data_IF_428771967296
#
_entry.id   IF_428771967296
#
_cell.length_a   1.000
_cell.length_b   1.000
_cell.length_c   1.000
_cell.angle_alpha   90.00
_cell.angle_beta   90.00
_cell.angle_gamma   90.00
#
_symmetry.space_group_name_H-M   'P 1'
#
loop_
_entity.id
_entity.type
_entity.pdbx_description
1 polymer ?
#
# COMPACT_ATOMS: atom_id res chain seq x y z
N UNK A 1 3.59 -18.31 8.47
CA UNK A 1 4.53 -18.10 9.49
C UNK A 1 5.68 -17.52 9.03
N UNK A 2 6.62 -17.37 9.59
CA UNK A 2 7.93 -16.69 9.64
C UNK A 2 9.11 -17.03 8.61
N UNK A 3 8.65 -18.57 8.31
CA UNK A 3 9.15 -18.72 6.75
C UNK A 3 8.77 -17.99 6.20
N UNK A 4 7.65 -18.37 5.71
CA UNK A 4 6.90 -17.40 4.41
C UNK A 4 7.02 -16.19 4.49
N UNK A 5 6.75 -15.94 5.64
CA UNK A 5 6.71 -14.16 5.69
C UNK A 5 7.95 -13.46 5.00
N UNK A 6 9.35 -14.18 5.45
CA UNK A 6 10.73 -13.53 5.34
C UNK A 6 10.73 -13.96 3.59
N UNK A 7 10.17 -15.61 3.01
CA UNK A 7 10.78 -15.77 1.46
C UNK A 7 9.81 -15.16 0.74
N UNK A 8 8.55 -14.88 0.99
CA UNK A 8 6.96 -14.89 -0.01
C UNK A 8 7.89 -12.97 -1.13
N UNK A 9 8.12 -11.94 0.22
CA UNK A 9 8.83 -10.85 -0.66
C UNK A 9 9.73 -11.18 -1.48
N UNK A 10 10.81 -11.86 -1.27
CA UNK A 10 11.99 -12.58 -2.18
C UNK A 10 11.38 -13.09 -3.71
N UNK A 11 10.52 -13.83 -3.08
CA UNK A 11 10.08 -14.86 -4.63
C UNK A 11 8.99 -13.65 -5.77
N UNK A 12 8.28 -12.79 -4.77
CA UNK A 12 7.77 -12.10 -5.42
C UNK A 12 8.43 -11.01 -5.98
N UNK A 13 9.74 -10.92 -5.68
CA UNK A 13 10.47 -9.79 -5.98
C UNK A 13 10.67 -10.25 -7.51
N UNK A 14 11.59 -11.36 -7.38
CA UNK A 14 11.68 -12.08 -8.96
C UNK A 14 10.57 -12.46 -9.49
N UNK A 15 9.76 -13.09 -9.69
CA UNK A 15 8.88 -12.95 -10.45
C UNK A 15 8.27 -11.46 -10.90
N UNK A 16 8.73 -10.71 -10.35
CA UNK A 16 7.89 -9.41 -10.85
C UNK A 16 8.81 -8.70 -12.21
N UNK A 17 10.22 -8.83 -11.44
CA UNK A 17 11.41 -8.64 -12.41
C UNK A 17 10.89 -9.15 -13.70
N UNK A 18 10.88 -10.66 -13.54
CA UNK A 18 10.59 -11.55 -14.99
C UNK A 18 9.37 -10.88 -16.05
N UNK A 19 8.35 -9.82 -15.11
CA UNK A 19 7.23 -9.55 -15.86
C UNK A 19 6.39 -10.33 -15.98
N UNK A 20 6.66 -11.25 -14.45
CA UNK A 20 4.81 -11.97 -14.58
C UNK A 20 4.06 -11.34 -13.61
N UNK A 21 2.90 -11.30 -14.02
CA UNK A 21 1.88 -11.00 -12.94
C UNK A 21 1.75 -11.69 -11.26
N UNK A 22 2.32 -11.18 -10.51
CA UNK A 22 2.30 -11.65 -9.12
C UNK A 22 1.26 -11.21 -8.04
N UNK A 23 0.76 -11.63 -7.74
CA UNK A 23 -1.18 -11.33 -6.73
C UNK A 23 -0.59 -12.30 -5.53
N UNK A 24 0.01 -11.59 -4.42
CA UNK A 24 -0.12 -11.73 -3.23
C UNK A 24 -1.35 -12.35 -2.32
N UNK A 25 -1.67 -13.28 -1.63
CA UNK A 25 -2.44 -14.01 -0.45
C UNK A 25 -1.87 -14.00 0.79
N UNK A 26 -2.46 -13.21 1.70
CA UNK A 26 -1.90 -13.14 2.63
C UNK A 26 -2.93 -12.94 3.63
N UNK A 27 -2.48 -13.81 5.12
CA UNK A 27 -3.34 -13.75 6.52
C UNK A 27 -3.08 -13.08 7.56
N UNK A 28 -3.68 -12.00 8.49
CA UNK A 28 -3.51 -11.71 9.92
C UNK A 28 -4.14 -12.29 11.01
N UNK A 29 -3.09 -12.73 11.28
CA UNK A 29 -3.47 -13.68 12.65
C UNK A 29 -5.06 -13.29 13.54
N UNK A 30 -5.25 -13.88 14.44
CA UNK A 30 -6.10 -13.81 14.99
C UNK A 30 -5.47 -13.06 16.16
N UNK A 31 -6.47 -11.97 17.22
CA UNK A 31 -6.30 -11.39 18.04
C UNK A 31 -5.69 -12.07 19.06
N UNK A 32 -6.01 -13.40 19.94
CA UNK A 32 -5.46 -13.99 20.62
C UNK A 32 -4.29 -14.78 20.56
N UNK A 33 -3.75 -14.74 18.89
CA UNK A 33 -2.73 -15.07 19.10
C UNK A 33 -1.30 -13.92 19.51
N UNK A 34 -1.69 -13.24 19.80
CA UNK A 34 -0.84 -11.94 20.73
C UNK A 34 -0.52 -11.21 19.54
N UNK A 35 -0.17 -9.58 20.34
CA UNK A 35 0.58 -8.34 19.55
C UNK A 35 1.92 -8.94 19.14
N UNK A 36 2.56 -9.58 19.58
CA UNK A 36 3.88 -9.85 18.79
C UNK A 36 3.73 -10.29 17.30
N UNK A 37 2.76 -11.29 16.88
CA UNK A 37 2.81 -11.93 16.23
C UNK A 37 1.42 -10.91 15.01
N UNK A 38 0.82 -10.42 15.51
CA UNK A 38 0.56 -9.17 14.83
C UNK A 38 1.25 -8.31 13.89
N UNK A 39 1.96 -7.48 15.06
CA UNK A 39 3.29 -6.85 14.20
C UNK A 39 4.07 -7.55 13.49
N UNK A 40 4.32 -8.57 13.77
CA UNK A 40 5.47 -9.41 12.92
C UNK A 40 4.37 -9.48 11.25
N UNK A 41 2.95 -9.88 11.53
CA UNK A 41 2.54 -10.02 9.93
C UNK A 41 2.14 -9.04 9.46
N UNK A 42 2.28 -7.75 9.99
CA UNK A 42 1.67 -6.35 9.51
C UNK A 42 3.51 -6.02 9.04
N UNK A 43 4.27 -6.22 9.56
CA UNK A 43 5.91 -5.93 9.02
C UNK A 43 5.71 -6.73 7.54
N UNK A 44 5.30 -8.19 7.85
CA UNK A 44 5.23 -9.27 6.37
C UNK A 44 4.16 -8.37 5.81
N UNK A 45 3.01 -7.82 5.43
CA UNK A 45 1.90 -7.09 4.71
C UNK A 45 2.72 -6.06 4.05
N UNK A 46 3.32 -4.66 4.79
CA UNK A 46 4.19 -3.96 4.34
C UNK A 46 5.47 -4.30 3.42
N UNK A 47 5.86 -5.17 3.87
CA UNK A 47 7.36 -5.81 2.78
C UNK A 47 6.31 -6.96 1.32
N UNK A 48 5.60 -7.48 1.55
CA UNK A 48 5.08 -8.20 0.20
C UNK A 48 4.49 -7.10 -0.32
N UNK A 49 3.62 -5.88 0.41
CA UNK A 49 2.60 -5.37 -0.73
C UNK A 49 3.92 -4.32 -1.95
N UNK A 50 5.36 -4.16 -1.04
CA UNK A 50 6.45 -3.35 -2.52
C UNK A 50 6.18 -4.20 -3.44
N UNK A 51 6.44 -5.77 -3.42
CA UNK A 51 6.64 -6.60 -4.21
C UNK A 51 5.46 -7.81 -5.12
N UNK A 52 4.52 -7.10 -4.85
CA UNK A 52 3.36 -7.94 -5.40
C UNK A 52 2.87 -6.77 -6.53
N UNK A 53 1.79 -7.15 -7.72
CA UNK A 53 0.96 -6.34 -8.64
C UNK A 53 -0.12 -5.85 -7.71
N UNK A 54 -0.74 -6.83 -6.78
CA UNK A 54 -1.81 -7.14 -6.37
C UNK A 54 -1.79 -8.21 -4.78
N UNK A 55 -2.32 -7.67 -3.64
CA UNK A 55 -2.14 -8.03 -2.56
C UNK A 55 -3.27 -8.20 -1.40
N UNK A 56 -3.76 -9.24 -1.60
CA UNK A 56 -5.27 -9.97 -0.84
C UNK A 56 -4.73 -10.04 0.17
N UNK A 57 -5.44 -9.24 1.14
CA UNK A 57 -5.06 -9.49 2.89
C UNK A 57 -6.67 -9.71 3.74
N UNK A 58 -6.14 -11.36 4.45
CA UNK A 58 -7.53 -11.81 4.80
C UNK A 58 -7.10 -11.34 6.38
N UNK A 59 -8.15 -11.09 7.31
CA UNK A 59 -7.94 -10.48 8.38
C UNK A 59 -8.86 -11.46 8.96
N UNK A 60 -8.49 -12.64 9.83
CA UNK A 60 -8.79 -13.98 10.17
C UNK A 60 -9.28 -13.24 11.81
N UNK A 61 -9.76 -12.17 12.74
CA UNK A 61 -10.65 -11.44 13.17
C UNK A 61 -11.53 -11.33 12.76
N UNK A 62 -11.69 -10.98 11.77
CA UNK A 62 -12.96 -10.86 11.13
C UNK A 62 -13.98 -11.94 10.57
N UNK A 63 -13.36 -13.40 10.67
CA UNK A 63 -14.35 -14.20 10.44
C UNK A 63 -14.57 -14.76 11.82
N UNK A 64 -13.97 -14.59 13.00
CA UNK A 64 -14.48 -14.58 14.70
C UNK A 64 -15.82 -14.00 14.58
N UNK A 65 -15.99 -12.53 14.11
CA UNK A 65 -16.94 -11.39 14.52
C UNK A 65 -18.15 -11.99 13.68
N UNK A 66 -18.00 -12.82 12.61
CA UNK A 66 -19.33 -13.18 11.17
C UNK A 66 -19.62 -14.19 11.79
N UNK A 67 -18.55 -15.44 12.20
CA UNK A 67 -19.20 -16.25 12.95
C UNK A 67 -18.80 -16.97 14.32
N UNK A 68 -19.03 -16.35 15.32
CA UNK A 68 -19.00 -16.59 16.72
C UNK A 68 -19.06 -17.48 17.34
N UNK A 69 -19.99 -18.73 16.47
CA UNK A 69 -20.19 -20.34 17.13
C UNK A 69 -19.00 -21.20 16.86
N UNK A 70 -17.91 -20.43 15.82
CA UNK A 70 -17.09 -21.41 15.41
C UNK A 70 -16.01 -21.92 16.97
N UNK A 71 -15.75 -23.21 16.69
CA UNK A 71 -14.65 -23.92 17.89
C UNK A 71 -13.64 -23.27 17.63
N UNK A 72 -12.69 -23.20 18.30
CA UNK A 72 -11.36 -22.96 17.89
C UNK A 72 -10.47 -23.70 16.71
N UNK A 73 -11.03 -24.90 16.76
CA UNK A 73 -10.51 -25.74 15.35
C UNK A 73 -10.87 -25.28 14.54
N UNK A 74 -11.81 -25.02 14.29
CA UNK A 74 -12.92 -24.41 13.22
C UNK A 74 -12.68 -23.47 12.64
N UNK A 75 -12.25 -22.27 13.24
CA UNK A 75 -11.75 -21.00 13.26
C UNK A 75 -10.52 -21.48 12.29
N UNK A 76 -9.71 -21.85 12.24
CA UNK A 76 -8.56 -22.60 12.05
C UNK A 76 -8.80 -23.07 10.73
N UNK A 77 -9.54 -23.74 10.61
CA UNK A 77 -10.08 -24.49 9.12
C UNK A 77 -10.64 -23.72 8.18
N UNK A 78 -11.62 -22.62 8.64
CA UNK A 78 -12.38 -21.51 8.01
C UNK A 78 -11.12 -20.52 7.21
N UNK A 79 -10.52 -20.53 8.10
CA UNK A 79 -9.35 -19.58 7.87
C UNK A 79 -8.70 -19.89 6.41
N UNK A 80 -8.10 -21.06 6.67
CA UNK A 80 -7.60 -21.87 5.65
C UNK A 80 -8.81 -22.18 4.53
N UNK A 81 -9.90 -21.92 4.67
CA UNK A 81 -10.53 -22.34 3.41
C UNK A 81 -11.29 -21.10 3.08
N UNK A 82 -11.12 -20.31 3.75
CA UNK A 82 -11.07 -18.77 2.98
C UNK A 82 -9.81 -18.80 1.98
N UNK A 83 -8.74 -18.33 2.59
CA UNK A 83 -7.40 -18.47 1.80
C UNK A 83 -7.71 -19.76 0.44
N UNK A 84 -8.04 -20.86 0.59
CA UNK A 84 -8.01 -21.58 -0.65
C UNK A 84 -9.46 -21.25 -1.95
N UNK A 85 -10.40 -20.28 -0.96
CA UNK A 85 -11.34 -20.46 -2.08
C UNK A 85 -10.98 -18.90 -2.48
N UNK A 86 -10.17 -17.94 -2.10
CA UNK A 86 -9.84 -16.62 -2.49
C UNK A 86 -8.76 -16.84 -3.68
N UNK A 87 -7.39 -17.66 -3.59
CA UNK A 87 -7.05 -18.53 -4.78
C UNK A 87 -8.14 -19.31 -5.83
N UNK A 88 -8.78 -20.08 -5.82
CA UNK A 88 -9.32 -20.86 -6.46
C UNK A 88 -10.15 -20.23 -7.25
N UNK A 89 -11.05 -18.60 -6.80
CA UNK A 89 -11.88 -17.88 -7.75
C UNK A 89 -10.60 -17.36 -8.58
N UNK A 90 -9.32 -16.60 -8.09
CA UNK A 90 -8.73 -16.31 -8.81
C UNK A 90 -8.60 -16.78 -10.01
N UNK A 91 -8.09 -18.67 -9.96
CA UNK A 91 -7.89 -18.93 -10.85
C UNK A 91 -8.86 -19.57 -11.87
N UNK A 92 -10.31 -19.64 -10.93
CA UNK A 92 -11.48 -19.71 -12.00
C UNK A 92 -11.29 -18.77 -12.67
N UNK A 93 -11.59 -17.57 -12.53
CA UNK A 93 -11.78 -16.59 -13.38
C UNK A 93 -10.88 -16.77 -14.65
N UNK A 94 -9.41 -17.10 -14.40
CA UNK A 94 -8.80 -16.83 -15.61
C UNK A 94 -8.82 -18.40 -16.55
N UNK A 95 -9.17 -19.87 -16.07
CA UNK A 95 -9.01 -20.73 -16.45
C UNK A 95 -10.88 -21.69 -16.86
N UNK A 96 -11.94 -20.81 -16.36
CA UNK A 96 -13.11 -21.30 -16.64
C UNK A 96 -13.35 -20.60 -17.98
N UNK A 97 -13.93 -21.14 -19.02
CA UNK A 97 -15.13 -21.00 -20.44
C UNK A 97 -15.97 -20.19 -19.94
N UNK A 98 -16.36 -18.99 -20.63
CA UNK A 98 -17.66 -18.37 -20.15
C UNK A 98 -18.55 -18.04 -21.26
N UNK A 99 -19.55 -18.10 -21.57
CA UNK A 99 -20.14 -16.75 -22.32
C UNK A 99 -19.60 -15.71 -23.04
N UNK A 100 -19.60 -14.98 -22.49
CA UNK A 100 -18.39 -13.63 -21.88
C UNK A 100 -17.34 -14.13 -20.79
N UNK A 101 -16.53 -14.19 -22.08
CA UNK A 101 -15.19 -14.93 -21.69
C UNK A 101 -13.88 -13.47 -20.92
N UNK A 102 -13.48 -13.37 -19.09
CA UNK A 102 -12.93 -12.87 -19.39
C UNK A 102 -11.18 -13.52 -19.32
N UNK A 103 -10.78 -12.45 -20.06
CA UNK A 103 -9.51 -13.06 -20.30
C UNK A 103 -7.88 -12.60 -19.44
N UNK A 104 -6.84 -13.62 -20.21
CA UNK A 104 -5.96 -13.16 -18.89
C UNK A 104 -5.59 -11.55 -18.80
N UNK A 105 -5.70 -11.14 -20.38
CA UNK A 105 -5.07 -9.52 -20.14
C UNK A 105 -6.38 -8.57 -18.94
N UNK A 106 -8.01 -8.93 -19.47
CA UNK A 106 -8.30 -8.38 -18.76
C UNK A 106 -8.32 -8.39 -16.83
N UNK A 107 -8.04 -9.92 -16.28
CA UNK A 107 -7.06 -10.07 -15.21
C UNK A 107 -5.72 -9.19 -14.83
N UNK A 108 -5.02 -9.20 -16.25
CA UNK A 108 -3.80 -7.86 -15.81
C UNK A 108 -4.26 -6.82 -15.85
N UNK A 109 -5.23 -6.42 -16.47
CA UNK A 109 -5.71 -4.82 -16.19
C UNK A 109 -5.84 -4.22 -14.69
N UNK A 110 -6.99 -5.31 -14.58
CA UNK A 110 -7.50 -5.54 -13.10
C UNK A 110 -6.77 -5.16 -11.99
N UNK A 111 -5.44 -6.48 -12.24
CA UNK A 111 -4.51 -6.86 -11.17
C UNK A 111 -3.37 -6.43 -10.90
N UNK A 112 -2.59 -5.82 -12.28
CA UNK A 112 -1.36 -4.79 -12.39
C UNK A 112 -1.48 -3.43 -11.69
N UNK A 113 -0.56 -3.32 -10.95
CA UNK A 113 -0.49 -2.07 -10.02
C UNK A 113 -1.63 -2.00 -9.03
N UNK A 114 -2.26 -2.82 -9.34
CA UNK A 114 -3.59 -3.03 -8.32
C UNK A 114 -3.68 -2.66 -6.73
N UNK A 115 -2.53 -2.65 -6.24
CA UNK A 115 -2.23 -2.19 -4.84
C UNK A 115 -2.44 -3.50 -4.20
N UNK A 116 -3.60 -2.99 -2.92
CA UNK A 116 -4.50 -3.58 -2.07
C UNK A 116 -5.83 -4.40 -2.98
N UNK A 117 -6.13 -5.73 -2.69
CA UNK A 117 -7.14 -6.28 -3.34
C UNK A 117 -7.89 -6.73 -2.41
N UNK A 118 -9.59 -6.50 -2.88
CA UNK A 118 -10.59 -7.01 -1.92
C UNK A 118 -11.16 -7.74 -3.01
N UNK A 119 -11.51 -9.03 -2.56
CA UNK A 119 -12.21 -10.54 -2.89
C UNK A 119 -13.64 -10.51 -2.27
N UNK A 120 -14.34 -10.95 -2.75
CA UNK A 120 -15.74 -11.72 -1.95
C UNK A 120 -16.33 -12.67 -3.22
N UNK A 121 -16.75 -13.35 -2.67
CA UNK A 121 -18.03 -14.74 -3.49
C UNK A 121 -18.99 -14.83 -2.89
N UNK A 122 -20.28 -14.33 -3.21
CA UNK A 122 -22.10 -14.81 -3.10
C UNK A 122 -22.22 -15.60 -3.70
N UNK A 123 -23.62 -16.12 -3.19
CA UNK A 123 -24.29 -17.10 -3.87
C UNK A 123 -25.57 -16.67 -3.88
N UNK A 124 -26.57 -16.87 -4.95
CA UNK A 124 -28.30 -17.00 -4.73
C UNK A 124 -28.77 -17.84 -5.12
N UNK A 125 -29.51 -18.27 -5.39
CA UNK A 125 -30.67 -19.18 -5.94
C UNK A 125 -31.96 -18.38 -5.53
N UNK A 126 -33.20 -19.25 -6.94
CA UNK A 126 -34.57 -18.65 -6.87
C UNK A 126 -34.58 -17.66 -7.80
N UNK A 127 -35.37 -16.62 -7.72
CA UNK A 127 -36.28 -15.86 -8.67
C UNK A 127 -35.17 -14.40 -8.99
N UNK A 128 -34.74 -14.15 -7.79
CA UNK A 128 -33.41 -13.29 -7.75
C UNK A 128 -31.94 -13.49 -7.55
N UNK A 129 -31.61 -14.64 -7.81
CA UNK A 129 -30.48 -15.31 -7.36
C UNK A 129 -29.58 -14.55 -7.95
N UNK A 130 -29.66 -13.76 -8.94
CA UNK A 130 -28.10 -12.78 -9.01
C UNK A 130 -28.27 -11.51 -8.61
N UNK A 131 -29.29 -10.88 -7.83
CA UNK A 131 -28.99 -9.80 -6.97
C UNK A 131 -29.06 -10.52 -5.61
N UNK A 132 -29.17 -11.84 -5.32
CA UNK A 132 -28.96 -12.02 -3.86
C UNK A 132 -27.32 -12.44 -4.25
N UNK A 133 -26.86 -13.14 -4.90
CA UNK A 133 -25.61 -13.51 -4.99
C UNK A 133 -24.61 -12.00 -5.05
N UNK A 134 -24.92 -11.03 -5.42
CA UNK A 134 -24.57 -9.74 -5.39
C UNK A 134 -24.26 -9.32 -3.96
N UNK A 135 -25.10 -9.53 -3.45
CA UNK A 135 -25.53 -8.89 -1.99
C UNK A 135 -24.95 -9.95 -1.07
N UNK A 136 -24.82 -10.96 -0.94
CA UNK A 136 -24.28 -12.09 -0.61
C UNK A 136 -23.02 -11.53 -0.54
N UNK A 137 -22.46 -11.47 -1.82
CA UNK A 137 -21.20 -11.12 -2.24
C UNK A 137 -20.47 -9.87 -1.10
N UNK A 138 -21.75 -8.69 -1.08
CA UNK A 138 -21.15 -7.51 -0.83
C UNK A 138 -21.18 -7.65 0.52
N UNK A 139 -21.84 -8.31 1.81
CA UNK A 139 -21.99 -8.75 2.60
C UNK A 139 -21.09 -9.39 3.42
N UNK A 140 -20.16 -10.31 2.38
CA UNK A 140 -18.96 -11.13 2.93
C UNK A 140 -18.02 -10.15 4.09
N UNK A 141 -17.74 -10.88 4.90
CA UNK A 141 -16.59 -10.75 5.81
C UNK A 141 -15.18 -9.95 5.13
N UNK A 142 -15.25 -10.90 3.82
CA UNK A 142 -13.44 -10.01 3.07
C UNK A 142 -13.74 -8.86 2.58
N UNK A 143 -14.49 -8.36 2.32
CA UNK A 143 -14.50 -6.74 1.80
C UNK A 143 -15.20 -5.79 2.87
N UNK A 144 -15.31 -6.42 4.19
CA UNK A 144 -15.41 -5.83 5.45
C UNK A 144 -15.43 -4.40 5.56
N UNK A 145 -16.73 -4.13 5.10
CA UNK A 145 -17.44 -2.84 5.63
C UNK A 145 -16.22 -1.58 4.49
N UNK A 146 -16.13 -2.57 4.03
CA UNK A 146 -14.88 -1.11 3.09
C UNK A 146 -15.71 -0.83 2.10
N UNK A 147 -15.97 0.53 1.67
CA UNK A 147 -16.40 0.93 0.25
C UNK A 147 -16.37 0.70 -0.70
N UNK A 148 -16.09 -0.30 -1.48
CA UNK A 148 -15.81 -0.89 -2.75
C UNK A 148 -15.88 -0.14 -3.53
N UNK A 149 -16.67 0.94 -3.56
CA UNK A 149 -17.22 2.42 -4.53
C UNK A 149 -15.65 3.25 -4.27
N UNK A 150 -15.06 3.13 -3.61
CA UNK A 150 -13.61 3.86 -3.50
C UNK A 150 -12.32 3.45 -4.46
N UNK A 151 -13.12 1.47 -4.87
CA UNK A 151 -12.11 1.26 -5.87
C UNK A 151 -11.70 1.92 -7.07
N UNK A 152 -10.30 1.42 -7.78
CA UNK A 152 -10.39 2.03 -8.72
C UNK A 152 -9.93 1.00 -10.09
N UNK A 153 -10.45 -0.37 -9.54
CA UNK A 153 -10.43 -1.36 -11.24
C UNK A 153 -11.56 -2.49 -10.23
N UNK A 154 -12.15 -2.77 -11.04
CA UNK A 154 -13.45 -4.11 -10.87
C UNK A 154 -13.27 -5.11 -11.84
N UNK A 155 -13.62 -6.29 -10.95
CA UNK A 155 -13.88 -7.23 -12.06
C UNK A 155 -14.80 -8.17 -11.60
N UNK A 156 -15.88 -8.15 -12.14
CA UNK A 156 -16.90 -8.91 -11.37
C UNK A 156 -17.07 -10.40 -12.78
N UNK A 157 -17.19 -11.93 -11.65
CA UNK A 157 -17.05 -13.04 -12.67
C UNK A 157 -18.80 -13.48 -11.99
N UNK A 158 -19.31 -14.11 -12.66
CA UNK A 158 -20.90 -14.51 -12.60
C UNK A 158 -20.36 -15.68 -13.62
N UNK A 159 -21.27 -17.05 -12.28
CA UNK A 159 -21.64 -18.48 -12.86
C UNK A 159 -22.37 -19.18 -12.36
N UNK A 160 -22.77 -19.85 -13.27
CA UNK A 160 -24.43 -20.80 -13.35
C UNK A 160 -24.42 -22.44 -13.86
N UNK A 161 -25.23 -22.63 -13.97
CA UNK A 161 -25.17 -23.50 -13.95
C UNK A 161 -25.95 -23.78 -15.74
N UNK A 162 -25.57 -24.41 -17.06
CA UNK A 162 -26.18 -24.39 -18.07
C UNK A 162 -27.24 -25.60 -18.40
N UNK A 163 -27.25 -26.63 -17.34
CA UNK A 163 -28.05 -27.69 -17.37
C UNK A 163 -29.23 -27.72 -17.00
N UNK A 164 -30.63 -27.98 -17.77
CA UNK A 164 -31.88 -27.89 -16.91
C UNK A 164 -31.77 -28.84 -15.31
N UNK A 165 -32.51 -28.73 -14.63
CA UNK A 165 -32.31 -29.10 -13.43
C UNK A 165 -33.86 -30.16 -13.40
N UNK A 166 -33.88 -31.33 -12.87
CA UNK A 166 -33.75 -32.75 -12.34
C UNK A 166 -36.07 -32.36 -13.02
N UNK A 167 -36.71 -31.40 -13.03
CA UNK A 167 -38.03 -30.80 -13.90
C UNK A 167 -37.85 -30.47 -15.20
N UNK A 168 -36.13 -30.27 -15.79
CA UNK A 168 -36.27 -30.09 -17.40
C UNK A 168 -36.79 -28.40 -17.19
N UNK A 169 -36.58 -27.68 -16.30
CA UNK A 169 -36.25 -26.09 -16.44
C UNK A 169 -35.30 -25.98 -16.24
N UNK A 170 -34.94 -24.32 -17.62
CA UNK A 170 -33.54 -23.87 -18.30
C UNK A 170 -33.32 -23.42 -16.54
N UNK A 171 -31.33 -23.81 -16.59
CA UNK A 171 -30.97 -22.57 -15.61
C UNK A 171 -29.97 -22.07 -16.04
N UNK A 172 -30.40 -21.71 -17.08
CA UNK A 172 -29.27 -20.14 -18.07
C UNK A 172 -29.67 -19.47 -17.25
N UNK A 173 -28.82 -18.17 -17.29
CA UNK A 173 -28.94 -16.53 -17.03
C UNK A 173 -29.90 -15.86 -17.94
N UNK A 174 -30.83 -15.69 -17.38
CA UNK A 174 -31.76 -14.80 -18.27
C UNK A 174 -31.29 -13.28 -18.90
N UNK A 175 -31.93 -12.60 -19.65
CA UNK A 175 -31.76 -11.63 -20.16
C UNK A 175 -31.91 -10.65 -19.11
N UNK A 176 -33.21 -10.83 -18.05
CA UNK A 176 -33.97 -9.87 -17.08
C UNK A 176 -32.37 -9.66 -15.85
N UNK A 177 -32.36 -10.99 -15.74
CA UNK A 177 -30.98 -10.93 -14.24
C UNK A 177 -29.68 -10.07 -14.79
N UNK A 178 -29.55 -9.95 -16.35
CA UNK A 178 -28.39 -9.04 -16.67
C UNK A 178 -28.56 -7.90 -15.99
N UNK A 179 -29.74 -7.09 -15.94
CA UNK A 179 -30.58 -6.22 -15.69
C UNK A 179 -29.59 -5.19 -13.76
N UNK A 180 -29.90 -6.79 -13.59
CA UNK A 180 -29.12 -6.39 -11.95
C UNK A 180 -27.59 -6.10 -11.50
N UNK A 181 -26.93 -6.85 -12.82
CA UNK A 181 -25.52 -6.25 -13.06
C UNK A 181 -25.41 -4.88 -13.23
N UNK A 182 -26.26 -4.81 -14.52
CA UNK A 182 -25.71 -3.57 -14.81
C UNK A 182 -26.30 -2.25 -14.29
N UNK A 183 -27.12 -2.22 -13.30
CA UNK A 183 -27.60 -1.46 -11.97
C UNK A 183 -26.43 -1.77 -11.06
N UNK A 184 -25.98 -3.08 -10.54
CA UNK A 184 -24.71 -2.80 -9.45
C UNK A 184 -23.62 -2.15 -10.42
N UNK A 185 -23.26 -2.68 -11.45
CA UNK A 185 -22.35 -1.52 -12.32
C UNK A 185 -22.42 -0.13 -12.00
N UNK A 186 -23.06 0.16 -12.27
CA UNK A 186 -23.61 1.83 -12.49
C UNK A 186 -23.34 2.32 -11.17
N UNK A 187 -23.70 1.85 -10.14
CA UNK A 187 -23.15 2.42 -8.49
C UNK A 187 -21.90 3.22 -8.76
N UNK A 188 -21.21 2.31 -9.50
CA UNK A 188 -19.43 2.99 -9.40
C UNK A 188 -19.29 4.06 -10.34
N UNK A 189 -18.60 5.43 -9.98
CA UNK A 189 -18.01 6.11 -10.58
C UNK A 189 -17.75 6.11 -11.91
N UNK A 190 -17.42 6.86 -12.86
CA UNK A 190 -17.24 6.86 -13.89
C UNK A 190 -16.24 6.56 -14.61
N UNK A 191 -15.30 6.67 -13.97
CA UNK A 191 -13.76 7.03 -13.35
C UNK A 191 -12.90 5.59 -13.15
N UNK A 192 -13.83 4.19 -12.84
CA UNK A 192 -13.55 3.19 -12.15
C UNK A 192 -13.59 2.66 -13.40
N UNK A 193 -12.42 1.46 -13.78
CA UNK A 193 -12.18 0.29 -15.00
C UNK A 193 -12.91 -0.70 -14.45
N UNK A 194 -14.09 -0.92 -15.62
CA UNK A 194 -14.91 -2.22 -14.62
C UNK A 194 -14.57 -3.58 -15.58
N UNK A 195 -14.51 -4.67 -15.65
CA UNK A 195 -14.88 -5.62 -16.15
C UNK A 195 -15.73 -6.56 -15.87
N UNK A 196 -16.40 -7.55 -16.59
CA UNK A 196 -17.33 -8.16 -15.88
C UNK A 196 -17.49 -9.72 -17.46
N UNK A 197 -17.72 -10.93 -16.73
CA UNK A 197 -17.57 -11.90 -17.58
C UNK A 197 -18.83 -13.11 -16.97
N UNK A 198 -19.17 -13.89 -17.44
CA UNK A 198 -20.48 -14.86 -17.38
C UNK A 198 -19.72 -16.19 -17.79
N UNK A 199 -19.65 -17.24 -17.14
CA UNK A 199 -18.45 -18.47 -17.13
C UNK A 199 -19.74 -19.54 -16.29
N UNK A 200 -19.79 -20.57 -17.37
CA UNK A 200 -20.35 -21.90 -16.90
C UNK A 200 -19.81 -23.16 -16.19
N UNK A 201 -20.83 -23.06 -14.72
CA UNK A 201 -20.24 -23.84 -14.07
C UNK A 201 -21.46 -25.36 -13.45
N UNK A 202 -20.99 -26.31 -13.75
CA UNK A 202 -22.30 -27.16 -13.82
C UNK A 202 -22.42 -27.84 -12.16
N UNK A 203 -21.50 -27.41 -11.43
CA UNK A 203 -21.28 -27.86 -10.03
C UNK A 203 -22.33 -27.20 -8.93
N UNK A 204 -22.71 -26.00 -9.59
CA UNK A 204 -23.64 -25.16 -8.68
C UNK A 204 -25.37 -25.97 -8.85
N UNK A 205 -25.68 -26.24 -9.79
CA UNK A 205 -27.24 -26.50 -9.87
C UNK A 205 -27.95 -25.41 -9.80
N UNK A 206 -28.68 -25.29 -9.05
CA UNK A 206 -30.08 -24.01 -9.34
C UNK A 206 -29.09 -22.88 -8.94
N UNK A 207 -28.10 -22.63 -8.59
CA UNK A 207 -27.41 -21.36 -7.67
C UNK A 207 -26.72 -20.71 -8.47
N UNK A 208 -26.49 -19.59 -8.85
CA UNK A 208 -25.92 -18.16 -8.93
C UNK A 208 -24.58 -17.87 -8.28
N UNK A 209 -23.46 -18.10 -8.84
CA UNK A 209 -22.14 -17.66 -8.12
C UNK A 209 -21.49 -16.38 -8.66
N UNK A 210 -21.61 -15.49 -7.73
CA UNK A 210 -20.73 -14.09 -8.16
C UNK A 210 -19.87 -13.99 -7.23
N UNK A 211 -18.32 -13.71 -8.11
CA UNK A 211 -17.36 -13.58 -7.18
C UNK A 211 -17.10 -11.99 -7.63
N UNK A 212 -16.84 -10.98 -6.96
CA UNK A 212 -16.20 -9.85 -7.49
C UNK A 212 -14.65 -9.32 -6.94
N UNK A 213 -14.08 -8.69 -7.53
CA UNK A 213 -12.81 -8.42 -7.39
C UNK A 213 -12.35 -6.89 -7.49
N UNK A 214 -12.01 -6.67 -6.14
CA UNK A 214 -11.85 -4.73 -6.80
C UNK A 214 -10.20 -4.51 -5.61
N UNK A 215 -9.58 -3.15 -6.67
CA UNK A 215 -8.33 -3.17 -6.39
C UNK A 215 -8.33 -1.72 -6.54
N UNK A 216 -7.04 -0.90 -6.19
CA UNK A 216 -6.98 0.10 -5.85
C UNK A 216 -7.18 0.93 -4.85
N UNK A 217 -6.82 0.30 -3.64
CA UNK A 217 -6.55 0.53 -2.33
C UNK A 217 -5.12 1.11 -1.66
N UNK A 218 -5.28 1.88 -0.82
CA UNK A 218 -3.90 2.25 -0.40
C UNK A 218 -3.62 0.78 0.90
N UNK A 219 -2.43 0.24 1.01
CA UNK A 219 -1.96 -0.80 2.48
C UNK A 219 -2.31 0.10 3.81
N UNK A 220 -2.83 1.60 3.90
CA UNK A 220 -3.64 1.96 5.13
C UNK A 220 -5.18 1.74 5.08
N UNK A 221 -5.60 1.30 3.81
CA UNK A 221 -6.75 0.89 4.01
C UNK A 221 -6.72 -0.57 4.96
N UNK A 222 -5.86 -1.23 5.51
CA UNK A 222 -5.30 -2.24 6.12
C UNK A 222 -6.17 -2.13 7.74
N UNK A 223 -6.95 -2.49 8.34
CA UNK A 223 -7.37 -2.45 9.53
C UNK A 223 -6.01 -2.37 10.57
N UNK A 224 -5.46 -1.50 11.19
CA UNK A 224 -4.09 -1.55 12.09
C UNK A 224 -2.83 -0.75 11.35
N UNK A 225 -2.96 -1.10 9.82
CA UNK A 225 -2.05 -0.89 9.10
C UNK A 225 -1.42 0.81 9.51
N UNK A 226 -2.22 1.38 9.00
CA UNK A 226 -1.81 2.97 9.26
C UNK A 226 -1.04 3.35 10.70
N UNK A 227 -1.71 2.65 12.30
CA UNK A 227 -1.35 3.12 13.37
C UNK A 227 0.37 2.13 13.43
N UNK A 228 0.34 1.33 12.92
CA UNK A 228 1.45 0.33 12.84
C UNK A 228 2.99 0.73 11.93
N UNK A 229 2.62 1.56 10.95
CA UNK A 229 3.41 2.11 10.09
C UNK A 229 3.95 3.82 10.74
N UNK A 230 2.85 4.41 11.46
CA UNK A 230 3.22 5.66 12.00
C UNK A 230 4.38 5.14 13.19
N UNK A 231 3.98 4.17 14.23
CA UNK A 231 4.79 4.02 15.06
C UNK A 231 6.32 3.90 14.72
N UNK A 232 6.29 2.63 13.52
CA UNK A 232 7.29 2.52 12.86
C UNK A 232 8.54 3.19 12.31
N UNK A 233 7.67 4.26 12.06
CA UNK A 233 8.33 5.38 11.25
C UNK A 233 8.78 6.02 12.22
N UNK A 234 8.01 6.90 13.52
CA UNK A 234 8.23 7.05 14.95
C UNK A 234 9.90 6.93 15.45
N UNK A 235 9.48 5.33 15.41
CA UNK A 235 10.85 4.55 15.67
C UNK A 235 12.11 4.76 15.10
N UNK A 236 11.93 4.70 13.64
CA UNK A 236 12.91 4.50 12.64
C UNK A 236 14.02 6.32 12.83
N UNK A 237 12.83 7.03 13.05
CA UNK A 237 13.48 8.69 13.65
C UNK A 237 13.92 8.96 14.70
N UNK A 238 13.74 8.08 15.86
CA UNK A 238 14.18 8.35 16.98
C UNK A 238 15.60 7.72 17.10
N UNK A 239 15.74 6.28 16.46
CA UNK A 239 16.88 5.69 15.91
C UNK A 239 17.94 6.43 15.55
N UNK A 240 17.28 6.78 14.34
CA UNK A 240 18.05 7.64 13.36
C UNK A 240 19.03 8.98 14.55
N UNK A 241 18.00 9.68 14.73
CA UNK A 241 18.49 10.81 15.98
C UNK A 241 19.61 10.22 17.34
N UNK A 242 19.32 9.24 17.27
CA UNK A 242 20.43 8.44 18.70
C UNK A 242 21.92 7.69 17.71
N UNK A 243 21.42 7.64 16.76
CA UNK A 243 22.89 7.33 15.89
C UNK A 243 23.80 8.60 15.57
N UNK A 244 22.37 9.69 15.16
CA UNK A 244 23.62 10.47 14.70
C UNK A 244 24.28 11.79 15.84
N UNK A 245 23.29 11.55 17.08
CA UNK A 245 24.04 11.74 18.91
C UNK A 245 25.51 11.50 18.83
N UNK A 246 25.09 9.64 19.13
CA UNK A 246 26.68 9.00 19.34
C UNK A 246 27.49 9.49 18.55
N UNK A 247 27.31 9.56 16.73
CA UNK A 247 28.10 10.16 15.77
C UNK A 247 28.71 11.12 16.27
N UNK A 248 28.14 12.02 16.94
CA UNK A 248 28.29 13.64 16.78
C UNK A 248 29.11 13.21 18.21
N UNK A 249 28.66 12.88 19.11
CA UNK A 249 29.90 12.86 20.34
C UNK A 249 31.42 11.83 20.54
N UNK A 250 30.90 10.84 19.44
CA UNK A 250 32.35 10.37 19.48
C UNK A 250 32.76 11.54 18.88
N UNK A 251 32.47 12.22 18.08
CA UNK A 251 33.70 13.26 16.81
C UNK A 251 33.64 14.37 17.99
N UNK A 252 32.90 14.74 18.78
CA UNK A 252 33.37 16.08 19.79
C UNK A 252 34.77 14.95 20.48
N UNK A 253 34.96 13.51 21.02
CA UNK A 253 35.55 13.30 22.01
C UNK A 253 37.35 13.13 20.99
N UNK A 254 36.59 12.74 19.59
CA UNK A 254 38.04 12.56 19.02
C UNK A 254 38.75 14.33 18.53
N UNK A 255 37.83 15.03 18.50
CA UNK A 255 38.40 16.42 17.84
C UNK A 255 38.83 17.11 19.39
N UNK A 256 38.50 16.68 20.46
CA UNK A 256 38.26 17.77 22.03
C UNK A 256 37.78 19.02 21.83
N UNK A 257 36.48 19.27 21.43
CA UNK A 257 35.64 19.83 20.96
C UNK A 257 34.20 19.57 21.59
N UNK A 258 33.86 20.63 22.42
CA UNK A 258 33.22 21.25 23.36
C UNK A 258 31.76 21.24 22.81
N UNK A 259 31.53 21.01 21.74
CA UNK A 259 30.68 21.21 21.02
C UNK A 259 30.24 20.10 20.33
N UNK A 260 29.16 18.93 21.03
CA UNK A 260 29.06 17.67 20.57
C UNK A 260 28.51 17.17 18.78
N UNK A 261 27.73 18.81 18.63
CA UNK A 261 27.00 18.63 17.40
C UNK A 261 27.98 19.05 16.15
N UNK A 262 29.45 18.56 16.08
CA UNK A 262 29.90 18.68 15.15
C UNK A 262 30.39 20.16 14.88
N UNK A 263 31.87 20.73 13.85
CA UNK A 263 31.82 21.25 13.73
C UNK A 263 30.54 21.86 12.81
N UNK A 264 30.61 23.33 13.46
CA UNK A 264 28.90 24.06 12.50
C UNK A 264 29.85 24.64 11.19
N UNK A 265 29.88 24.23 10.09
CA UNK A 265 29.46 25.18 9.02
C UNK A 265 30.14 26.40 9.32
N UNK A 266 31.49 26.74 9.23
CA UNK A 266 32.05 28.43 9.78
C UNK A 266 31.21 29.14 8.46
N UNK A 267 30.22 29.96 8.56
CA UNK A 267 29.68 31.09 7.62
C UNK A 267 31.07 32.04 7.68
N UNK A 268 31.00 31.56 6.38
CA UNK A 268 32.27 33.05 6.43
C UNK A 268 31.53 33.99 5.55
N UNK A 269 31.35 34.92 6.48
CA UNK A 269 31.06 36.34 6.37
C UNK A 269 31.31 36.89 5.15
N UNK A 270 31.22 36.85 4.51
CA UNK A 270 31.89 37.92 2.70
C UNK A 270 31.87 39.39 2.83
N UNK A 271 32.56 39.91 3.13
CA UNK A 271 32.45 41.65 2.55
C UNK A 271 32.32 41.74 1.24
N UNK A 272 31.67 42.46 0.22
CA UNK A 272 32.06 42.36 -0.96
C UNK A 272 31.97 43.95 -0.69
N UNK A 273 32.89 45.06 -1.40
CA UNK A 273 33.38 46.15 -2.01
C UNK A 273 32.80 46.50 -2.85
N UNK A 274 32.15 47.38 -2.73
CA UNK A 274 31.73 48.13 -4.31
C UNK A 274 32.74 48.93 -5.14
N UNK A 275 32.52 49.11 -6.22
CA UNK A 275 33.46 49.76 -7.33
C UNK A 275 34.32 50.67 -6.49
N UNK A 276 33.52 51.86 -5.60
CA UNK A 276 33.82 53.20 -5.06
C UNK A 276 34.65 53.11 -4.04
N UNK A 277 34.59 51.92 -3.49
CA UNK A 277 35.34 51.71 -2.52
C UNK A 277 37.08 51.17 -2.89
N UNK A 278 37.06 50.67 -3.85
CA UNK A 278 38.26 50.12 -4.24
C UNK A 278 39.27 52.06 -4.53
N UNK A 279 38.33 53.07 -4.70
CA UNK A 279 39.22 54.40 -5.30
C UNK A 279 39.64 55.42 -3.64
N UNK A 280 38.78 54.56 -2.68
CA UNK A 280 39.38 55.16 -1.41
C UNK A 280 40.57 54.27 -0.88
N UNK A 281 41.93 55.00 -0.98
CA UNK A 281 43.49 54.97 -0.63
C UNK A 281 43.31 54.38 0.54
N UNK A 282 42.54 54.97 1.60
CA UNK A 282 42.88 54.79 3.34
C UNK A 282 41.86 53.45 3.28
N UNK A 283 40.93 53.02 2.57
CA UNK A 283 40.54 51.21 2.82
C UNK A 283 41.48 50.50 2.10
N UNK A 284 41.89 50.53 1.13
CA UNK A 284 42.76 49.85 0.06
C UNK A 284 43.91 49.39 1.41
N UNK A 285 44.71 50.43 1.86
CA UNK A 285 45.34 50.49 3.04
C UNK A 285 45.39 49.68 3.40
N UNK A 286 44.41 49.84 4.42
CA UNK A 286 43.80 49.05 5.91
C UNK A 286 43.64 47.32 5.59
N UNK A 287 43.08 47.74 4.35
CA UNK A 287 42.94 45.84 4.13
C UNK A 287 44.19 45.51 3.42
N UNK A 288 45.14 46.22 2.65
CA UNK A 288 46.25 45.32 2.28
C UNK A 288 47.20 45.21 3.47
N UNK A 289 46.95 45.78 4.57
CA UNK A 289 48.22 46.00 6.02
C UNK A 289 47.91 44.53 6.93
N UNK A 290 46.94 43.98 6.94
CA UNK A 290 46.41 42.75 7.64
C UNK A 290 45.75 41.73 6.72
N UNK A 291 46.45 40.27 6.37
CA UNK A 291 45.63 39.78 6.22
C UNK A 291 44.24 39.39 6.61
N UNK A 292 43.40 38.70 6.26
CA UNK A 292 42.05 38.63 6.55
C UNK A 292 41.88 37.70 8.14
N UNK A 293 42.49 36.53 7.52
CA UNK A 293 42.52 35.65 8.67
C UNK A 293 43.64 36.19 10.17
N UNK A 294 44.27 37.22 9.95
CA UNK A 294 44.72 37.96 11.30
C UNK A 294 44.23 38.97 11.58
N UNK A 295 42.52 39.54 11.18
CA UNK A 295 42.40 40.84 11.61
C UNK A 295 41.21 40.75 13.08
N UNK A 296 41.68 41.62 13.95
CA UNK A 296 41.08 41.84 15.35
C UNK A 296 39.20 42.24 14.54
N UNK A 297 38.84 42.22 15.62
CA UNK A 297 36.94 42.60 15.38
C UNK A 297 37.32 44.16 15.43
N UNK A 298 38.02 44.67 15.88
CA UNK A 298 38.18 45.94 16.20
C UNK A 298 38.77 46.75 14.30
N UNK A 299 39.42 45.81 13.63
CA UNK A 299 39.77 46.69 12.73
C UNK A 299 38.86 45.87 11.07
N UNK A 300 37.92 44.99 11.88
CA UNK A 300 36.94 44.93 10.93
C UNK A 300 35.70 45.86 11.40
N UNK A 301 35.84 46.38 12.04
CA UNK A 301 34.55 47.26 12.69
C UNK A 301 35.10 48.36 11.92
N UNK A 302 36.24 48.62 11.98
CA UNK A 302 36.95 50.17 11.43
C UNK A 302 36.77 50.19 9.38
N UNK A 303 37.27 48.73 8.62
CA UNK A 303 37.32 48.99 7.64
C UNK A 303 35.53 48.80 7.32
N UNK A 304 34.51 48.13 8.11
CA UNK A 304 33.07 48.37 7.51
C UNK A 304 32.69 49.20 7.63
N UNK A 305 33.18 50.29 8.41
CA UNK A 305 32.40 52.09 8.84
C UNK A 305 33.15 52.71 7.92
N UNK A 306 34.42 52.44 6.79
CA UNK A 306 34.67 53.13 5.85
C UNK A 306 33.97 52.40 4.52
N UNK A 307 33.61 51.63 4.13
CA UNK A 307 33.15 51.37 3.17
C UNK A 307 31.59 51.32 3.19
N UNK A 308 31.01 51.32 1.83
CA UNK A 308 29.70 51.02 1.54
C UNK A 308 28.95 49.75 0.68
N UNK A 309 30.05 49.12 0.67
CA UNK A 309 29.44 47.71 0.68
C UNK A 309 28.69 46.51 1.54
N UNK A 310 28.27 45.58 1.09
CA UNK A 310 27.15 45.10 1.54
C UNK A 310 27.69 43.60 2.20
N UNK A 311 27.27 42.62 3.56
CA UNK A 311 27.63 42.06 4.22
C UNK A 311 26.96 40.64 3.65
N UNK A 312 27.51 40.10 3.10
CA UNK A 312 26.49 38.59 2.56
C UNK A 312 26.88 37.48 3.12
N UNK A 313 26.33 36.59 3.60
CA UNK A 313 26.04 35.67 4.41
C UNK A 313 26.03 34.51 3.43
N UNK A 314 27.38 33.80 3.52
CA UNK A 314 26.75 32.38 2.42
C UNK A 314 26.91 31.28 2.97
N UNK A 315 25.80 30.56 2.61
CA UNK A 315 25.39 29.47 3.43
C UNK A 315 25.70 28.12 2.99
#
# INVERSE_FOLDING_TARGET
GGTGTGAAPVIAHEAKQRGILTVGIVTIPFQFEGNKKIDQALDGVDAIAKEVDALLVINNELLRTVYPDLTFRSAFEKADTTLSTAARSIAEIITMHGIINLDFQDVCTVLRQGGIALMSTGYGEGENRVREAIEDALNSPLLNNRDIKSSTKILLSISFNDQPDENNQPQELMMEEINEVDKFMSEFRKDVETKWGVSIDRTLGKKVKVTILATGFDVNAIPGMEEHLAAKNSEEEQRNAQEENERAERRGQYYQTNNPKGVQPRFYKIYLFEPEDLENEELVSLVEAIPTCRRTKEQLSEIRSKTQGMEIIES
#
